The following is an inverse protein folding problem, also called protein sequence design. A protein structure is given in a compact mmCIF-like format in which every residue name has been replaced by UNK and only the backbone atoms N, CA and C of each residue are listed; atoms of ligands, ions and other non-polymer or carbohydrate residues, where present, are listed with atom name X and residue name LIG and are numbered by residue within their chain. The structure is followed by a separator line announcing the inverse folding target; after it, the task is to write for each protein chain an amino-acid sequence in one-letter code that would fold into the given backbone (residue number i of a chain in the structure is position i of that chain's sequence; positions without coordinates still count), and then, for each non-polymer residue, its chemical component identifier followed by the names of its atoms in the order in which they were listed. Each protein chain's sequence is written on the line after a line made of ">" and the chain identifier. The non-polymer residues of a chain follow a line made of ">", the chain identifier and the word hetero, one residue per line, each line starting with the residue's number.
data_IF_971215146739
#
_entry.id   IF_971215146739
#
_cell.length_a   1.000
_cell.length_b   1.000
_cell.length_c   1.000
_cell.angle_alpha   90.00
_cell.angle_beta   90.00
_cell.angle_gamma   90.00
#
_symmetry.space_group_name_H-M   'P 1'
#
loop_
_entity.id
_entity.type
_entity.pdbx_description
1 polymer ?
#
# COMPACT_ATOMS: atom_id res chain seq x y z
N UNK A 1 -29.72 -32.21 -21.83
CA UNK A 1 -30.18 -32.05 -19.92
C UNK A 1 -31.27 -30.93 -19.90
N UNK A 2 -32.04 -30.35 -19.09
CA UNK A 2 -33.16 -29.06 -18.97
C UNK A 2 -32.88 -28.95 -17.85
N UNK A 3 -32.67 -27.79 -17.17
CA UNK A 3 -32.78 -26.87 -16.28
C UNK A 3 -33.58 -26.07 -16.05
N UNK A 4 -34.78 -26.76 -15.63
CA UNK A 4 -36.05 -26.06 -15.50
C UNK A 4 -36.97 -26.57 -13.92
N UNK A 5 -37.18 -25.44 -13.21
CA UNK A 5 -37.68 -25.77 -12.15
C UNK A 5 -38.64 -26.57 -12.21
N UNK A 6 -38.76 -27.69 -10.79
CA UNK A 6 -37.96 -27.59 -9.92
C UNK A 6 -36.52 -28.52 -9.81
N UNK A 7 -36.51 -28.87 -11.18
CA UNK A 7 -34.77 -29.74 -11.17
C UNK A 7 -33.67 -29.14 -11.48
N UNK A 8 -32.99 -28.00 -11.11
CA UNK A 8 -32.06 -27.20 -11.27
C UNK A 8 -30.86 -27.47 -10.73
N UNK A 9 -31.02 -29.17 -9.81
CA UNK A 9 -30.13 -29.52 -9.39
C UNK A 9 -29.64 -31.02 -9.82
N UNK A 10 -30.50 -31.11 -10.37
CA UNK A 10 -30.15 -32.68 -10.67
C UNK A 10 -30.04 -33.03 -12.24
N UNK A 11 -28.93 -33.87 -12.53
CA UNK A 11 -28.67 -34.11 -14.19
C UNK A 11 -29.40 -34.98 -13.97
N UNK A 12 -30.53 -35.78 -14.32
CA UNK A 12 -31.62 -36.23 -14.47
C UNK A 12 -31.33 -36.21 -16.26
N UNK A 13 -31.26 -36.95 -16.92
CA UNK A 13 -31.92 -37.64 -17.81
C UNK A 13 -33.31 -37.15 -18.25
N UNK A 14 -33.79 -36.12 -18.84
CA UNK A 14 -35.01 -36.43 -19.03
C UNK A 14 -35.08 -36.70 -21.00
N UNK A 15 -35.77 -37.89 -20.96
CA UNK A 15 -36.04 -38.06 -22.38
C UNK A 15 -37.16 -37.08 -23.14
N UNK A 16 -36.74 -36.34 -24.21
CA UNK A 16 -37.05 -34.88 -24.37
C UNK A 16 -38.23 -35.04 -26.04
N UNK A 17 -38.03 -36.35 -26.36
CA UNK A 17 -38.56 -36.34 -27.89
C UNK A 17 -38.81 -38.19 -27.33
N UNK A 18 -40.07 -38.49 -27.97
CA UNK A 18 -40.29 -40.00 -28.58
C UNK A 18 -41.23 -40.36 -30.02
N UNK A 19 -40.50 -41.36 -30.31
CA UNK A 19 -41.11 -41.70 -31.42
C UNK A 19 -42.06 -42.44 -31.33
N UNK A 20 -43.64 -42.40 -31.85
CA UNK A 20 -44.76 -42.64 -31.87
C UNK A 20 -44.83 -43.71 -33.15
N UNK A 21 -44.77 -45.15 -32.77
CA UNK A 21 -44.81 -46.19 -34.15
C UNK A 21 -46.08 -45.93 -34.78
N UNK A 22 -47.43 -45.74 -34.17
CA UNK A 22 -48.33 -45.39 -34.33
C UNK A 22 -48.77 -44.46 -35.10
N UNK A 23 -48.37 -43.38 -35.43
CA UNK A 23 -48.01 -42.33 -35.89
C UNK A 23 -47.32 -41.99 -37.22
N UNK A 24 -46.01 -42.77 -36.85
CA UNK A 24 -44.59 -43.15 -37.43
C UNK A 24 -44.20 -41.37 -37.52
N UNK A 25 -44.33 -41.00 -36.61
CA UNK A 25 -43.11 -39.22 -36.66
C UNK A 25 -43.05 -39.64 -34.83
N UNK A 26 -42.09 -38.56 -34.87
CA UNK A 26 -41.84 -37.94 -33.51
C UNK A 26 -42.43 -37.04 -33.18
N UNK A 27 -42.69 -37.29 -31.30
CA UNK A 27 -43.68 -36.27 -31.19
C UNK A 27 -43.29 -34.80 -30.72
N UNK A 28 -42.06 -34.66 -31.11
CA UNK A 28 -41.44 -33.36 -31.45
C UNK A 28 -40.16 -33.32 -32.63
N UNK A 29 -40.31 -32.13 -33.38
CA UNK A 29 -39.44 -31.84 -34.59
C UNK A 29 -38.36 -31.26 -33.82
N UNK A 30 -37.89 -30.76 -32.73
CA UNK A 30 -36.56 -30.39 -31.71
C UNK A 30 -35.91 -31.49 -31.14
N UNK A 31 -35.39 -31.92 -32.39
CA UNK A 31 -34.60 -33.40 -31.86
C UNK A 31 -33.39 -32.91 -30.56
N UNK A 32 -32.45 -31.55 -31.03
CA UNK A 32 -31.68 -31.12 -29.88
C UNK A 32 -32.39 -30.20 -28.92
N UNK A 33 -32.24 -29.81 -27.88
CA UNK A 33 -32.49 -28.62 -27.05
C UNK A 33 -31.46 -27.71 -27.61
N UNK A 34 -32.06 -25.99 -28.16
CA UNK A 34 -31.05 -25.41 -26.76
C UNK A 34 -30.27 -25.65 -26.19
N UNK A 35 -29.03 -25.68 -26.45
CA UNK A 35 -28.05 -25.71 -25.49
C UNK A 35 -28.01 -24.60 -24.76
N UNK A 36 -27.76 -24.99 -23.68
CA UNK A 36 -28.70 -24.31 -22.05
C UNK A 36 -28.35 -22.22 -21.81
N UNK A 37 -28.22 -21.99 -22.60
CA UNK A 37 -27.99 -20.44 -22.89
C UNK A 37 -28.37 -19.53 -21.63
N UNK A 38 -29.59 -19.97 -20.49
CA UNK A 38 -29.94 -19.11 -19.50
C UNK A 38 -30.42 -20.24 -18.33
N UNK A 39 -30.40 -19.56 -17.20
CA UNK A 39 -30.66 -20.41 -16.16
C UNK A 39 -32.08 -20.78 -15.61
N UNK A 40 -32.94 -20.25 -16.59
CA UNK A 40 -34.59 -20.64 -16.45
C UNK A 40 -35.31 -20.23 -15.32
N UNK A 41 -34.64 -19.24 -14.60
CA UNK A 41 -35.11 -18.94 -13.30
C UNK A 41 -34.99 -19.82 -11.97
N UNK A 42 -33.73 -20.61 -12.32
CA UNK A 42 -32.80 -21.09 -11.37
C UNK A 42 -32.80 -20.48 -10.06
N UNK A 43 -32.74 -21.60 -8.90
CA UNK A 43 -32.21 -20.76 -7.71
C UNK A 43 -30.63 -21.19 -7.81
N UNK A 44 -29.69 -20.09 -7.58
CA UNK A 44 -28.42 -20.65 -7.67
C UNK A 44 -27.91 -19.72 -6.10
N UNK A 45 -27.12 -20.65 -5.43
CA UNK A 45 -26.72 -20.61 -3.97
C UNK A 45 -25.81 -20.15 -3.99
N UNK A 46 -24.93 -18.92 -4.03
CA UNK A 46 -23.60 -18.09 -4.15
C UNK A 46 -23.26 -18.29 -2.22
N UNK A 47 -21.93 -18.73 -2.40
CA UNK A 47 -21.13 -18.19 -1.03
C UNK A 47 -20.07 -17.30 -1.26
N UNK A 48 -19.20 -17.30 0.27
CA UNK A 48 -18.18 -16.35 0.07
C UNK A 48 -17.44 -16.10 1.61
N UNK A 49 -16.60 -15.50 1.93
CA UNK A 49 -16.55 -14.80 2.63
C UNK A 49 -16.57 -13.65 3.37
N UNK A 50 -17.24 -12.98 4.15
CA UNK A 50 -17.11 -11.62 4.70
C UNK A 50 -15.74 -11.13 4.68
N UNK A 51 -15.59 -10.60 3.84
CA UNK A 51 -13.95 -9.57 3.96
C UNK A 51 -14.06 -7.79 2.82
N UNK A 52 -14.39 -7.41 3.71
CA UNK A 52 -14.14 -5.49 3.27
C UNK A 52 -13.34 -5.55 1.96
N UNK A 53 -13.34 -5.03 0.81
CA UNK A 53 -14.54 -4.04 0.54
C UNK A 53 -15.24 -5.25 -0.16
N UNK A 54 -15.23 -6.66 -0.81
CA UNK A 54 -15.61 -7.89 -1.58
C UNK A 54 -16.94 -8.08 -0.60
N UNK A 55 -17.00 -8.50 -0.12
CA UNK A 55 -18.37 -8.72 0.85
C UNK A 55 -18.30 -8.13 2.63
N UNK A 56 -19.58 -6.77 2.96
CA UNK A 56 -19.57 -6.77 4.27
C UNK A 56 -21.12 -6.61 5.01
N UNK A 57 -21.43 -6.54 6.01
CA UNK A 57 -22.72 -6.45 6.57
C UNK A 57 -22.70 -5.04 6.79
N UNK A 58 -23.92 -4.44 6.09
CA UNK A 58 -24.04 -3.27 6.10
C UNK A 58 -25.58 -2.95 7.11
N UNK A 59 -25.75 -2.33 8.51
CA UNK A 59 -26.60 -2.20 9.36
C UNK A 59 -27.48 -1.06 8.45
N UNK A 60 -28.84 -1.72 8.12
CA UNK A 60 -30.03 -1.01 7.77
C UNK A 60 -30.23 -0.18 8.86
N UNK A 61 -31.50 1.03 8.50
CA UNK A 61 -31.88 1.65 9.49
C UNK A 61 -33.50 0.69 10.07
N UNK A 62 -33.82 -0.41 9.64
CA UNK A 62 -34.94 -0.64 10.10
C UNK A 62 -34.57 -2.62 10.72
N UNK A 63 -32.78 -1.79 11.44
CA UNK A 63 -32.10 -3.29 11.76
C UNK A 63 -31.86 -4.49 11.24
N UNK A 64 -32.04 -4.51 10.27
CA UNK A 64 -31.97 -5.82 8.90
C UNK A 64 -30.31 -5.58 8.31
N UNK A 65 -29.75 -6.56 8.72
CA UNK A 65 -28.22 -6.66 7.97
C UNK A 65 -28.63 -6.99 6.33
N UNK A 66 -27.87 -5.52 5.82
CA UNK A 66 -27.68 -6.24 4.26
C UNK A 66 -26.16 -6.75 3.77
N UNK A 67 -26.32 -7.32 3.54
CA UNK A 67 -24.75 -7.63 2.53
C UNK A 67 -24.53 -7.31 1.27
N UNK A 68 -23.43 -6.38 1.71
CA UNK A 68 -22.85 -5.69 0.38
C UNK A 68 -21.61 -5.32 0.09
N UNK A 69 -21.28 -5.03 -0.84
CA UNK A 69 -19.83 -5.07 -1.54
C UNK A 69 -19.68 -5.40 -3.27
N UNK A 70 -18.39 -5.55 -3.79
CA UNK A 70 -18.01 -5.32 -5.02
C UNK A 70 -18.40 -6.92 -5.72
N UNK A 71 -18.04 -8.37 -5.04
CA UNK A 71 -18.57 -9.28 -5.00
C UNK A 71 -20.47 -9.71 -5.06
N UNK A 72 -20.95 -8.96 -4.28
CA UNK A 72 -22.69 -8.95 -4.14
C UNK A 72 -22.93 -8.18 -5.52
N UNK A 73 -22.63 -6.97 -5.71
CA UNK A 73 -23.01 -6.34 -6.80
C UNK A 73 -23.09 -7.48 -8.10
N UNK A 74 -21.92 -8.03 -8.51
CA UNK A 74 -21.39 -8.75 -9.45
C UNK A 74 -22.24 -9.42 -9.80
N UNK A 75 -22.92 -10.51 -8.75
CA UNK A 75 -23.75 -11.79 -8.57
C UNK A 75 -24.75 -10.90 -9.10
N UNK A 76 -25.37 -9.84 -8.57
CA UNK A 76 -26.63 -9.03 -8.84
C UNK A 76 -26.95 -8.96 -10.03
N UNK A 77 -25.84 -8.00 -11.19
CA UNK A 77 -25.52 -7.62 -12.07
C UNK A 77 -25.71 -8.59 -12.78
N UNK A 78 -25.17 -10.00 -12.70
CA UNK A 78 -25.51 -10.83 -13.52
C UNK A 78 -26.17 -12.07 -13.68
N UNK A 79 -27.09 -11.78 -12.78
CA UNK A 79 -28.63 -12.69 -12.70
C UNK A 79 -29.75 -12.07 -13.05
N UNK A 80 -29.85 -10.56 -13.92
CA UNK A 80 -30.64 -10.97 -14.89
C UNK A 80 -30.39 -11.44 -16.35
N UNK A 81 -29.11 -10.88 -16.55
CA UNK A 81 -28.30 -11.68 -17.60
C UNK A 81 -28.33 -12.85 -18.04
N UNK A 82 -28.47 -14.01 -17.11
CA UNK A 82 -28.44 -15.02 -17.32
C UNK A 82 -29.68 -15.60 -16.31
N UNK A 83 -30.40 -14.81 -16.08
CA UNK A 83 -31.75 -15.48 -15.71
C UNK A 83 -32.00 -16.91 -14.62
N UNK A 84 -31.83 -16.06 -14.08
CA UNK A 84 -31.54 -17.22 -12.29
C UNK A 84 -32.02 -16.19 -11.25
N UNK A 85 -32.50 -16.49 -10.00
CA UNK A 85 -32.82 -16.27 -8.90
C UNK A 85 -31.37 -16.32 -8.01
N UNK A 86 -31.17 -14.96 -7.04
CA UNK A 86 -29.62 -15.00 -6.23
C UNK A 86 -30.19 -15.78 -4.58
N UNK A 87 -29.67 -16.52 -4.15
CA UNK A 87 -29.50 -16.92 -2.73
C UNK A 87 -28.14 -16.88 -2.29
N UNK A 88 -27.87 -15.27 -1.38
CA UNK A 88 -26.31 -15.25 -0.90
C UNK A 88 -26.57 -16.12 0.52
N UNK A 89 -25.69 -17.23 1.24
CA UNK A 89 -25.38 -17.64 2.16
C UNK A 89 -23.88 -17.45 2.21
N UNK A 90 -23.31 -16.64 3.66
CA UNK A 90 -21.83 -16.63 3.95
C UNK A 90 -21.61 -17.57 5.07
N UNK A 91 -20.51 -17.53 4.95
CA UNK A 91 -19.72 -18.79 6.27
C UNK A 91 -19.54 -17.91 7.52
N UNK A 92 -20.45 -17.68 8.48
CA UNK A 92 -20.27 -17.59 9.58
C UNK A 92 -19.67 -19.04 10.71
N UNK A 93 -18.34 -19.10 10.94
CA UNK A 93 -17.50 -19.84 11.27
C UNK A 93 -18.13 -20.82 12.20
N UNK A 94 -18.73 -22.28 11.62
CA UNK A 94 -19.81 -23.20 12.10
C UNK A 94 -20.98 -23.22 11.32
N UNK A 95 -20.99 -23.24 10.07
CA UNK A 95 -21.98 -24.41 9.68
C UNK A 95 -22.52 -25.36 8.85
N UNK A 96 -22.91 -26.53 8.97
CA UNK A 96 -22.80 -27.43 8.53
C UNK A 96 -23.52 -27.40 7.33
N UNK A 97 -22.68 -28.09 6.45
CA UNK A 97 -23.21 -29.04 5.00
C UNK A 97 -24.48 -28.04 4.34
N UNK A 98 -24.45 -27.10 4.08
CA UNK A 98 -25.24 -26.75 3.15
C UNK A 98 -24.93 -27.35 1.26
N UNK A 99 -25.93 -27.64 0.57
CA UNK A 99 -25.45 -27.74 -0.60
C UNK A 99 -24.99 -26.51 -1.05
N UNK A 100 -24.04 -25.92 -1.79
CA UNK A 100 -23.46 -25.31 -2.34
C UNK A 100 -23.41 -24.95 -3.88
N UNK A 101 -23.74 -24.03 -4.80
CA UNK A 101 -23.84 -23.90 -5.89
C UNK A 101 -22.40 -23.54 -6.49
N UNK A 102 -22.29 -22.35 -5.85
CA UNK A 102 -21.02 -21.80 -6.68
C UNK A 102 -20.34 -20.92 -5.39
N UNK A 103 -18.96 -20.44 -5.35
CA UNK A 103 -18.32 -20.20 -4.48
C UNK A 103 -17.26 -18.99 -5.12
N UNK A 104 -17.32 -17.72 -4.15
CA UNK A 104 -16.72 -16.43 -4.68
C UNK A 104 -15.51 -16.86 -3.82
N UNK A 105 -14.32 -16.51 -4.24
CA UNK A 105 -12.83 -17.20 -3.23
C UNK A 105 -11.88 -15.83 -3.64
N UNK A 106 -11.28 -15.51 -2.85
CA UNK A 106 -9.76 -15.18 -2.92
C UNK A 106 -8.76 -15.86 -3.15
N UNK A 107 -8.01 -15.69 -4.49
CA UNK A 107 -7.03 -16.61 -5.00
C UNK A 107 -6.82 -18.02 -4.00
N UNK A 108 -6.32 -17.84 -2.67
CA UNK A 108 -5.57 -18.42 -1.74
C UNK A 108 -6.58 -19.26 -0.87
N UNK A 109 -7.67 -19.84 -1.50
CA UNK A 109 -8.28 -20.87 -0.49
C UNK A 109 -8.68 -22.54 -1.30
N UNK A 110 -7.02 -23.35 -1.38
CA UNK A 110 -6.62 -24.36 -2.19
C UNK A 110 -7.40 -25.14 -1.28
N UNK A 111 -7.62 -25.45 0.26
CA UNK A 111 -8.24 -25.90 0.96
C UNK A 111 -9.78 -25.70 0.97
N UNK A 112 -10.61 -24.76 1.23
CA UNK A 112 -12.04 -24.49 0.43
C UNK A 112 -11.92 -25.73 -0.75
N UNK A 113 -11.46 -25.10 -1.28
CA UNK A 113 -11.28 -26.05 -2.89
C UNK A 113 -11.84 -27.48 -2.74
N UNK A 114 -10.68 -28.15 -2.20
CA UNK A 114 -11.04 -29.62 -2.06
C UNK A 114 -11.86 -29.96 -1.48
N UNK A 115 -12.35 -29.70 0.03
CA UNK A 115 -13.21 -29.90 0.46
C UNK A 115 -14.52 -29.95 0.22
N UNK A 116 -15.14 -28.72 -1.01
CA UNK A 116 -16.34 -28.58 -1.65
C UNK A 116 -16.20 -29.15 -2.97
N UNK A 117 -15.25 -29.59 -3.70
CA UNK A 117 -15.42 -30.18 -4.81
C UNK A 117 -15.35 -29.10 -5.84
N UNK A 118 -14.91 -27.74 -5.65
CA UNK A 118 -15.30 -26.32 -6.88
C UNK A 118 -14.06 -26.53 -7.29
N UNK A 119 -14.06 -27.84 -8.60
CA UNK A 119 -12.81 -27.97 -8.99
C UNK A 119 -12.83 -27.49 -10.82
N UNK A 120 -13.88 -26.19 -10.98
CA UNK A 120 -14.43 -25.81 -12.33
C UNK A 120 -14.21 -24.12 -11.91
N UNK A 121 -12.85 -23.26 -11.93
CA UNK A 121 -12.72 -22.08 -11.88
C UNK A 121 -13.14 -21.14 -13.25
N UNK A 122 -13.52 -20.11 -13.11
CA UNK A 122 -14.62 -19.10 -14.19
C UNK A 122 -12.85 -18.43 -14.27
N UNK A 123 -13.00 -17.79 -15.51
CA UNK A 123 -11.44 -16.98 -15.56
C UNK A 123 -11.83 -15.63 -14.74
N UNK A 124 -10.56 -14.70 -14.73
CA UNK A 124 -10.36 -14.41 -13.47
C UNK A 124 -11.16 -12.96 -13.75
N UNK A 125 -12.20 -12.19 -12.60
CA UNK A 125 -12.68 -11.12 -12.64
C UNK A 125 -11.28 -10.28 -12.28
N UNK A 126 -10.70 -10.04 -11.53
CA UNK A 126 -9.49 -9.12 -11.32
C UNK A 126 -8.63 -9.77 -10.73
N UNK A 127 -7.71 -9.11 -10.84
CA UNK A 127 -5.90 -9.86 -10.22
C UNK A 127 -5.50 -8.82 -9.10
N UNK A 128 -5.51 -9.83 -7.84
CA UNK A 128 -5.14 -9.22 -6.65
C UNK A 128 -3.15 -9.09 -6.62
N UNK A 129 -2.63 -8.15 -6.00
CA UNK A 129 -1.64 -7.95 -5.53
C UNK A 129 -1.35 -8.50 -4.41
N UNK A 130 -0.45 -9.52 -3.42
CA UNK A 130 -0.08 -9.61 -2.25
C UNK A 130 1.01 -8.80 -1.83
N UNK A 131 1.10 -7.90 -0.77
CA UNK A 131 1.66 -6.98 -0.66
C UNK A 131 2.28 -7.03 0.45
N UNK A 132 3.55 -7.43 1.03
CA UNK A 132 3.84 -7.12 2.44
C UNK A 132 3.12 -5.75 3.00
N UNK A 133 3.49 -6.08 4.48
CA UNK A 133 2.44 -4.61 5.66
C UNK A 133 3.62 -4.65 6.53
N UNK A 134 4.33 -4.09 6.24
CA UNK A 134 5.56 -3.16 7.62
C UNK A 134 4.90 -2.18 8.53
N UNK A 135 5.28 -2.14 9.84
CA UNK A 135 4.92 -1.13 10.56
C UNK A 135 5.16 0.04 9.95
N UNK A 136 4.77 1.00 10.93
CA UNK A 136 4.81 3.09 10.43
C UNK A 136 6.41 3.24 10.37
N UNK A 137 6.86 3.98 9.66
CA UNK A 137 7.91 4.61 9.65
C UNK A 137 8.41 5.54 10.37
N UNK A 138 9.45 4.89 11.27
CA UNK A 138 9.97 6.02 12.57
C UNK A 138 9.95 7.73 11.75
N UNK A 139 9.48 8.57 12.72
CA UNK A 139 9.73 10.24 12.21
C UNK A 139 11.10 10.04 12.95
N UNK A 140 11.80 11.32 11.87
CA UNK A 140 13.28 11.65 12.61
C UNK A 140 12.68 12.43 13.80
N UNK A 141 13.85 12.41 14.59
CA UNK A 141 13.71 13.19 15.87
C UNK A 141 13.91 14.44 15.58
N UNK A 142 13.81 15.62 16.50
CA UNK A 142 13.77 17.01 15.89
C UNK A 142 15.07 17.85 16.12
N UNK A 143 16.15 16.64 16.77
CA UNK A 143 17.71 17.10 16.24
C UNK A 143 18.15 17.05 15.20
N UNK A 144 17.79 15.57 14.61
CA UNK A 144 18.21 14.61 13.30
C UNK A 144 17.32 15.85 12.14
N UNK A 145 16.45 16.46 12.15
CA UNK A 145 15.69 17.06 11.00
C UNK A 145 16.24 18.50 11.19
N UNK A 146 17.26 19.13 12.09
CA UNK A 146 18.43 20.35 12.38
C UNK A 146 19.19 20.13 11.07
N UNK A 147 19.69 18.52 11.40
CA UNK A 147 20.69 18.02 11.27
C UNK A 147 20.72 17.70 9.47
N UNK A 148 19.68 17.47 9.28
CA UNK A 148 19.26 16.61 8.07
C UNK A 148 19.75 18.19 6.70
N UNK A 149 19.11 18.81 7.07
CA UNK A 149 19.25 20.38 5.99
C UNK A 149 20.31 20.41 5.18
N UNK A 150 21.92 19.77 5.62
CA UNK A 150 23.02 19.63 4.56
C UNK A 150 23.15 18.03 4.70
N UNK A 151 23.79 17.66 3.12
CA UNK A 151 24.40 16.16 3.30
C UNK A 151 25.59 16.29 4.19
N UNK A 152 25.70 15.16 4.53
CA UNK A 152 27.72 14.92 5.29
C UNK A 152 28.29 15.37 4.38
N UNK A 153 28.67 15.52 3.07
CA UNK A 153 29.82 16.06 2.86
C UNK A 153 29.98 17.56 2.14
N UNK A 154 28.59 18.15 2.53
CA UNK A 154 28.58 19.44 3.07
C UNK A 154 28.57 20.47 4.28
N UNK A 155 28.58 19.64 5.49
CA UNK A 155 28.76 19.44 6.32
C UNK A 155 30.57 19.26 7.05
N UNK A 156 30.90 18.66 5.99
CA UNK A 156 32.55 18.45 6.11
C UNK A 156 33.13 19.63 5.68
N UNK A 157 32.83 20.21 4.49
CA UNK A 157 33.26 21.37 3.60
C UNK A 157 33.24 22.60 4.68
N UNK A 158 31.92 22.84 5.50
CA UNK A 158 31.83 23.46 6.53
C UNK A 158 32.96 23.47 7.46
N UNK A 159 32.74 22.12 7.90
CA UNK A 159 33.94 21.75 9.50
C UNK A 159 35.44 22.04 8.94
N UNK A 160 35.62 21.76 7.45
CA UNK A 160 37.34 22.18 7.01
C UNK A 160 37.32 23.66 7.06
N UNK A 161 36.23 24.40 6.60
CA UNK A 161 36.71 25.80 6.35
C UNK A 161 37.09 26.65 7.94
N UNK A 162 36.17 26.14 9.07
CA UNK A 162 36.48 26.86 10.42
C UNK A 162 37.65 25.57 10.74
N UNK A 163 38.14 24.56 10.39
CA UNK A 163 39.21 24.49 11.02
C UNK A 163 40.44 24.85 9.96
N UNK A 164 40.11 25.20 9.07
CA UNK A 164 41.53 26.07 8.33
C UNK A 164 41.45 27.51 8.83
N UNK A 165 40.55 28.29 9.00
CA UNK A 165 40.45 29.41 9.78
C UNK A 165 40.87 29.34 11.29
N UNK A 166 40.89 28.55 12.36
CA UNK A 166 41.02 27.95 13.22
C UNK A 166 42.72 27.89 13.17
N UNK A 167 43.28 26.87 12.47
CA UNK A 167 44.36 26.92 12.04
C UNK A 167 45.75 28.28 11.09
N UNK A 168 44.56 28.73 10.84
CA UNK A 168 45.30 30.03 10.52
C UNK A 168 45.67 31.20 11.65
N UNK A 169 44.96 30.97 12.34
CA UNK A 169 44.68 32.14 13.55
C UNK A 169 45.96 31.48 14.60
N UNK A 170 45.72 30.24 14.44
CA UNK A 170 47.03 29.44 15.51
C UNK A 170 48.39 29.44 14.81
N UNK A 171 48.75 29.42 13.63
CA UNK A 171 49.96 30.08 13.08
C UNK A 171 50.24 31.15 13.13
N UNK A 172 49.12 32.24 13.46
CA UNK A 172 49.39 33.76 13.09
C UNK A 172 50.03 33.99 14.12
N UNK A 173 49.38 33.10 15.78
CA UNK A 173 50.22 33.80 16.78
C UNK A 173 51.38 33.56 16.92
N UNK A 174 52.15 32.20 16.00
CA UNK A 174 53.27 31.88 16.66
C UNK A 174 54.74 32.80 15.57
N UNK A 175 53.57 33.69 14.84
CA UNK A 175 54.37 34.59 13.75
C UNK A 175 54.80 36.29 14.14
N UNK A 176 55.95 36.68 14.10
CA UNK A 176 56.15 38.53 14.62
C UNK A 176 54.47 38.58 13.99
N UNK A 177 54.66 40.10 15.26
CA UNK A 177 53.63 40.99 15.16
C UNK A 177 53.30 41.20 13.77
N UNK A 178 54.29 42.35 13.09
CA UNK A 178 53.80 42.75 11.68
C UNK A 178 53.28 41.60 10.49
N UNK A 179 52.99 40.54 11.07
CA UNK A 179 52.34 39.59 9.93
C UNK A 179 50.84 39.63 10.33
N UNK A 180 50.67 39.14 11.88
CA UNK A 180 49.78 39.41 12.77
C UNK A 180 48.74 40.31 12.39
N UNK A 181 49.36 41.83 11.99
CA UNK A 181 48.70 43.42 12.13
C UNK A 181 48.75 42.94 10.64
N UNK A 182 49.43 42.53 9.34
CA UNK A 182 48.86 42.10 8.60
C UNK A 182 47.41 41.25 8.03
N UNK A 183 47.33 40.46 8.57
CA UNK A 183 46.08 39.63 8.39
C UNK A 183 45.18 39.58 8.82
N UNK A 184 45.11 39.95 10.30
CA UNK A 184 44.03 39.57 11.57
C UNK A 184 43.76 41.41 11.18
N UNK A 185 44.31 42.55 11.31
CA UNK A 185 44.45 43.46 11.44
C UNK A 185 45.05 44.03 13.23
N UNK A 186 45.21 45.23 13.46
CA UNK A 186 45.29 45.87 14.97
C UNK A 186 44.33 45.87 15.90
N UNK A 187 44.81 45.44 16.65
CA UNK A 187 44.00 45.45 18.13
C UNK A 187 42.69 44.68 18.48
N UNK A 188 42.72 43.16 17.30
CA UNK A 188 42.12 41.96 17.97
C UNK A 188 42.40 41.35 19.27
N UNK A 189 41.79 41.60 20.30
CA UNK A 189 42.27 40.60 21.07
C UNK A 189 41.54 39.47 21.09
N UNK A 190 40.38 38.99 20.23
CA UNK A 190 39.65 37.62 20.56
C UNK A 190 39.58 36.85 18.91
N UNK A 191 40.20 36.95 17.80
CA UNK A 191 40.59 36.45 16.59
C UNK A 191 39.70 35.54 16.13
N UNK A 192 38.95 34.50 17.39
CA UNK A 192 39.15 33.26 17.42
C UNK A 192 37.36 33.60 17.46
N UNK A 193 37.03 34.46 18.19
CA UNK A 193 35.22 34.48 18.36
C UNK A 193 34.45 34.78 17.00
N UNK A 194 36.08 36.40 16.78
CA UNK A 194 35.66 37.41 16.05
C UNK A 194 35.31 36.47 14.71
N UNK A 195 35.27 35.59 14.01
CA UNK A 195 35.52 34.51 13.28
C UNK A 195 33.74 33.70 13.56
N UNK A 196 33.55 33.47 15.02
CA UNK A 196 32.05 33.05 15.04
C UNK A 196 31.28 33.69 15.29
N UNK A 197 31.29 35.12 15.49
CA UNK A 197 30.56 36.24 15.39
C UNK A 197 29.91 36.47 14.11
N UNK A 198 31.21 36.93 13.00
CA UNK A 198 30.84 36.76 11.78
C UNK A 198 29.92 35.75 11.33
N UNK A 199 30.32 34.49 11.42
CA UNK A 199 29.58 32.77 11.18
C UNK A 199 27.69 33.37 11.64
N UNK A 200 27.75 34.15 12.58
CA UNK A 200 26.43 33.84 13.24
C UNK A 200 25.65 35.18 12.61
N UNK A 201 26.51 36.21 11.66
CA UNK A 201 26.02 37.49 11.47
C UNK A 201 25.85 38.78 12.04
N UNK A 202 26.80 38.07 13.47
CA UNK A 202 26.69 39.11 14.54
C UNK A 202 27.57 40.66 14.18
N UNK A 203 27.41 41.77 14.27
CA UNK A 203 28.30 43.12 13.49
C UNK A 203 29.65 42.94 14.71
N UNK A 204 30.58 43.06 14.33
CA UNK A 204 31.61 43.45 14.52
C UNK A 204 32.00 44.50 14.57
N UNK A 205 32.45 44.84 15.99
CA UNK A 205 32.62 46.97 16.82
C UNK A 205 34.07 47.11 16.36
N UNK A 206 34.75 46.03 15.76
CA UNK A 206 36.10 47.13 15.41
C UNK A 206 36.56 45.94 13.87
N UNK A 207 36.81 46.90 12.89
CA UNK A 207 36.55 46.44 11.29
C UNK A 207 38.37 46.71 11.47
N UNK A 208 38.99 46.05 10.49
CA UNK A 208 40.28 45.75 10.13
C UNK A 208 40.13 46.67 9.17
N UNK A 209 41.44 47.52 9.25
CA UNK A 209 41.88 48.97 8.49
C UNK A 209 42.38 48.84 6.99
N UNK A 210 43.22 47.40 7.24
CA UNK A 210 43.68 47.07 6.24
C UNK A 210 43.53 46.74 4.84
N UNK A 211 43.54 46.85 3.36
CA UNK A 211 42.78 46.40 2.78
C UNK A 211 43.20 44.95 2.08
N UNK A 212 44.01 43.93 3.02
CA UNK A 212 43.99 42.58 3.05
C UNK A 212 42.88 42.00 4.09
N UNK A 213 42.59 42.52 5.10
CA UNK A 213 42.36 41.67 6.21
C UNK A 213 40.79 42.20 5.67
N UNK A 214 40.36 43.86 5.19
CA UNK A 214 39.10 43.77 4.67
C UNK A 214 38.52 42.71 3.63
N UNK A 215 39.33 42.56 2.49
CA UNK A 215 38.98 41.30 1.29
C UNK A 215 38.86 39.81 2.07
N UNK A 216 39.63 39.51 3.10
CA UNK A 216 39.25 38.29 3.61
C UNK A 216 38.05 38.27 4.65
N UNK A 217 37.76 39.31 5.19
CA UNK A 217 36.60 39.56 6.18
C UNK A 217 35.12 39.36 5.20
N UNK A 218 35.09 40.18 4.27
CA UNK A 218 34.32 40.52 3.13
C UNK A 218 33.51 39.31 2.63
N UNK A 219 34.92 38.67 2.34
CA UNK A 219 34.66 36.88 1.66
C UNK A 219 33.88 36.16 2.32
N UNK A 220 34.64 35.87 3.76
CA UNK A 220 34.30 35.30 4.66
C UNK A 220 32.63 35.62 5.25
N UNK A 221 32.37 36.94 5.45
CA UNK A 221 31.26 37.25 5.56
C UNK A 221 30.47 36.90 4.57
N UNK A 222 30.38 36.76 3.21
CA UNK A 222 29.72 36.34 2.13
C UNK A 222 29.39 34.95 1.91
N UNK A 223 30.42 34.26 2.26
CA UNK A 223 30.71 32.80 2.81
C UNK A 223 29.71 32.36 3.41
N UNK A 224 29.40 33.23 4.88
CA UNK A 224 28.51 32.64 5.79
C UNK A 224 27.50 33.06 5.76
N UNK A 225 27.21 34.05 4.73
CA UNK A 225 25.83 34.69 4.68
C UNK A 225 25.25 33.71 3.38
N UNK A 226 25.47 32.90 2.35
CA UNK A 226 25.69 32.02 1.21
C UNK A 226 24.93 30.75 2.11
N UNK A 227 26.09 30.38 3.02
CA UNK A 227 25.75 29.06 3.83
C UNK A 227 24.41 29.45 4.85
N UNK A 228 24.37 30.23 5.70
CA UNK A 228 23.00 30.70 6.08
C UNK A 228 21.90 30.89 5.71
N UNK A 229 22.05 31.64 4.41
CA UNK A 229 20.38 31.66 3.50
C UNK A 229 20.12 29.78 2.94
N UNK A 230 20.81 29.14 2.54
CA UNK A 230 21.13 27.87 2.17
C UNK A 230 20.45 26.78 3.12
N UNK A 231 21.40 27.30 4.71
CA UNK A 231 20.17 25.93 5.29
C UNK A 231 19.32 26.53 5.75
N UNK A 232 18.77 27.40 6.22
CA UNK A 232 17.67 28.14 6.40
C UNK A 232 16.02 27.96 5.39
N UNK A 233 17.00 27.75 3.84
CA UNK A 233 15.85 27.68 2.65
C UNK A 233 15.53 26.32 3.38
N UNK A 234 16.35 24.87 3.05
CA UNK A 234 16.30 23.44 2.85
C UNK A 234 15.87 23.47 4.39
N UNK A 235 16.07 24.21 5.82
CA UNK A 235 15.59 23.93 6.77
C UNK A 235 14.25 24.20 6.81
N UNK A 236 13.67 24.82 6.15
CA UNK A 236 12.10 25.25 5.67
C UNK A 236 11.20 23.96 5.23
N UNK A 237 12.08 23.58 4.00
CA UNK A 237 11.66 22.87 3.08
C UNK A 237 11.29 21.53 3.69
N UNK A 238 12.23 21.18 5.08
CA UNK A 238 12.18 20.06 5.52
C UNK A 238 11.41 19.94 7.10
N UNK A 239 11.28 21.02 7.69
CA UNK A 239 10.14 21.87 8.36
C UNK A 239 8.57 21.53 7.75
N UNK A 240 8.51 21.75 6.64
CA UNK A 240 7.14 21.78 5.97
C UNK A 240 6.47 20.03 5.67
N UNK A 241 7.58 19.32 5.23
CA UNK A 241 7.24 18.00 4.52
C UNK A 241 7.36 17.16 5.58
N UNK A 242 6.29 16.36 5.84
CA UNK A 242 6.22 14.78 6.24
C UNK A 242 7.21 13.91 5.99
N UNK A 243 8.63 14.29 6.57
CA UNK A 243 9.63 13.39 6.30
C UNK A 243 9.96 12.08 7.25
N UNK A 244 9.67 10.63 6.57
CA UNK A 244 9.98 9.80 7.91
C UNK A 244 11.07 9.23 7.01
N UNK A 245 11.94 8.26 7.87
CA UNK A 245 13.02 7.59 7.81
C UNK A 245 12.49 6.86 6.70
N UNK A 246 14.29 6.82 6.23
CA UNK A 246 13.88 5.50 5.28
C UNK A 246 13.95 3.95 5.60
N UNK A 247 12.48 3.62 5.44
CA UNK A 247 12.29 2.35 6.19
C UNK A 247 12.69 1.15 5.30
N UNK A 248 11.54 -0.22 5.35
CA UNK A 248 11.96 -1.60 4.36
C UNK A 248 10.82 -0.74 3.48
N UNK A 249 11.77 -1.02 2.21
CA UNK A 249 11.20 -0.59 0.77
C UNK A 249 11.08 -2.11 0.33
N UNK A 250 11.44 -2.65 0.31
CA UNK A 250 12.05 -3.75 -0.48
C UNK A 250 11.68 -5.36 0.33
N UNK A 251 11.09 -6.31 -0.02
CA UNK A 251 11.55 -7.68 0.61
C UNK A 251 12.38 -7.95 0.88
N UNK A 252 13.37 -7.67 0.72
CA UNK A 252 14.81 -8.02 0.54
C UNK A 252 15.36 -7.40 1.57
N UNK A 253 15.28 -6.26 1.95
CA UNK A 253 15.38 -5.18 2.84
C UNK A 253 14.91 -5.45 4.47
N UNK A 254 13.60 -6.55 4.09
CA UNK A 254 13.30 -7.22 5.51
C UNK A 254 13.57 -8.32 6.02
N UNK A 255 14.10 -9.08 4.77
CA UNK A 255 15.38 -9.96 5.51
C UNK A 255 16.54 -9.62 5.64
N UNK A 256 17.11 -8.67 5.03
CA UNK A 256 18.46 -8.18 5.67
C UNK A 256 18.00 -8.18 6.87
N UNK A 257 17.29 -7.44 7.45
CA UNK A 257 17.38 -6.55 9.14
C UNK A 257 16.39 -7.35 9.72
N UNK A 258 15.81 -8.70 9.66
CA UNK A 258 15.70 -9.60 10.14
C UNK A 258 14.34 -9.30 10.91
N UNK A 259 13.54 -8.95 10.02
CA UNK A 259 11.80 -9.25 10.47
C UNK A 259 10.96 -10.15 10.55
N UNK A 260 10.30 -10.43 11.90
CA UNK A 260 9.54 -11.15 12.29
C UNK A 260 7.75 -10.69 11.00
N UNK A 261 7.70 -11.95 10.28
CA UNK A 261 6.26 -11.88 9.15
C UNK A 261 5.61 -12.37 9.79
N UNK A 262 4.14 -11.68 9.90
CA UNK A 262 3.09 -12.33 10.39
C UNK A 262 1.79 -13.16 9.09
N UNK A 263 1.56 -14.06 8.66
CA UNK A 263 1.13 -14.39 7.61
C UNK A 263 -0.44 -15.40 8.19
N UNK A 264 -0.88 -15.04 7.78
CA UNK A 264 -2.51 -15.84 7.49
C UNK A 264 -2.51 -17.42 7.41
N UNK A 265 -2.96 -18.30 8.18
CA UNK A 265 -2.91 -19.89 8.14
C UNK A 265 -2.93 -19.76 6.51
N UNK A 266 -3.93 -19.54 5.92
CA UNK A 266 -4.19 -19.78 4.45
C UNK A 266 -2.88 -19.40 3.59
N UNK A 267 -2.23 -18.48 3.58
CA UNK A 267 -1.14 -17.77 3.16
C UNK A 267 -0.14 -18.98 3.23
N UNK A 268 -0.30 -19.08 4.54
CA UNK A 268 1.31 -19.82 5.11
C UNK A 268 0.90 -21.82 4.29
N UNK A 269 -0.01 -22.22 4.21
CA UNK A 269 -0.28 -23.62 3.11
C UNK A 269 0.18 -23.33 2.12
N UNK A 270 -0.45 -22.22 1.53
CA UNK A 270 0.44 -22.36 -0.17
C UNK A 270 1.85 -21.72 -0.63
N UNK A 271 2.56 -21.35 0.34
CA UNK A 271 3.53 -20.76 0.49
C UNK A 271 4.22 -21.63 0.66
N UNK A 272 3.97 -22.72 1.95
CA UNK A 272 4.46 -23.97 2.71
C UNK A 272 5.16 -24.64 1.15
N UNK A 273 4.54 -24.50 -0.31
CA UNK A 273 5.17 -25.21 -1.17
C UNK A 273 6.27 -24.69 -1.88
N UNK A 274 6.09 -22.95 -1.85
CA UNK A 274 7.27 -22.39 -2.46
C UNK A 274 8.35 -22.25 -1.82
N UNK A 275 9.57 -22.97 -1.85
CA UNK A 275 10.52 -22.93 -1.07
C UNK A 275 11.24 -21.10 -0.19
N UNK A 276 10.48 -20.09 -0.65
CA UNK A 276 10.62 -18.66 0.06
C UNK A 276 10.18 -18.90 1.43
N UNK A 277 9.95 -19.91 1.93
CA UNK A 277 8.81 -19.02 3.28
C UNK A 277 8.95 -20.74 4.24
N UNK A 278 10.13 -21.22 4.21
CA UNK A 278 10.62 -21.92 5.40
C UNK A 278 11.20 -21.21 6.79
N UNK A 279 11.08 -19.45 6.71
CA UNK A 279 11.75 -19.26 7.50
C UNK A 279 10.87 -18.05 8.72
N UNK A 280 9.24 -18.47 8.17
CA UNK A 280 8.49 -17.21 8.92
C UNK A 280 7.71 -17.90 9.45
N UNK A 281 7.32 -18.02 11.55
CA UNK A 281 6.63 -18.04 12.00
C UNK A 281 6.69 -17.12 13.38
N UNK A 282 5.94 -16.86 13.46
CA UNK A 282 5.31 -16.92 15.22
C UNK A 282 4.36 -15.47 15.13
N UNK A 283 3.32 -15.35 16.21
CA UNK A 283 2.48 -14.80 16.06
C UNK A 283 1.96 -13.24 16.45
N UNK A 284 0.66 -13.06 16.15
CA UNK A 284 -0.52 -12.01 16.82
C UNK A 284 -0.52 -10.29 16.91
N UNK A 285 -1.56 -9.94 16.67
CA UNK A 285 -1.70 -8.93 16.59
C UNK A 285 -1.00 -7.40 16.67
N UNK A 286 -1.14 -6.65 15.60
CA UNK A 286 -0.72 -5.18 15.66
C UNK A 286 -2.33 -4.26 15.27
N UNK A 287 -1.89 -3.54 16.19
CA UNK A 287 -2.98 -2.48 16.20
C UNK A 287 -2.01 -0.79 15.60
N UNK A 288 -1.28 -0.87 15.66
CA UNK A 288 -0.55 0.07 14.79
C UNK A 288 -0.54 0.67 13.57
N UNK A 289 -1.22 1.72 13.42
CA UNK A 289 -0.67 2.48 11.94
C UNK A 289 -0.28 1.59 10.64
N UNK A 290 -0.74 1.50 9.72
CA UNK A 290 0.11 -0.22 9.29
C UNK A 290 0.75 1.36 7.82
N UNK A 291 1.67 0.41 7.19
CA UNK A 291 2.41 0.95 5.75
C UNK A 291 2.59 -0.36 4.61
N UNK A 292 1.80 -0.09 3.48
CA UNK A 292 1.94 -1.33 2.67
C UNK A 292 3.42 -1.04 1.95
N UNK A 293 4.15 -1.96 1.51
CA UNK A 293 5.32 -1.86 0.73
C UNK A 293 4.76 -1.75 -0.39
N UNK A 294 5.67 -0.99 -1.46
CA UNK A 294 5.23 -0.66 -3.05
C UNK A 294 5.67 -2.04 -3.92
N UNK A 295 6.47 -2.96 -3.72
CA UNK A 295 6.78 -3.78 -4.10
C UNK A 295 5.72 -5.04 -4.01
N UNK A 296 5.46 -5.39 -5.22
CA UNK A 296 4.19 -6.93 -5.27
C UNK A 296 5.08 -7.62 -5.06
N UNK A 297 4.78 -8.97 -3.89
CA UNK A 297 5.10 -10.18 -3.83
C UNK A 297 4.47 -11.36 -5.00
N UNK A 298 3.27 -10.86 -5.21
CA UNK A 298 2.79 -12.04 -5.97
C UNK A 298 1.29 -11.67 -6.46
N UNK A 299 0.95 -11.73 -7.54
CA UNK A 299 -0.19 -11.26 -8.23
C UNK A 299 -1.04 -12.75 -8.54
N UNK A 300 -2.43 -12.89 -8.07
CA UNK A 300 -3.58 -13.35 -8.06
C UNK A 300 -4.80 -13.34 -8.71
N UNK A 301 -5.14 -14.07 -9.73
CA UNK A 301 -6.57 -14.00 -10.71
C UNK A 301 -7.74 -14.39 -9.37
N UNK A 302 -8.38 -13.58 -8.92
CA UNK A 302 -9.86 -13.46 -8.49
C UNK A 302 -11.06 -14.38 -9.12
N UNK A 303 -11.31 -15.34 -8.87
CA UNK A 303 -11.99 -15.98 -9.83
C UNK A 303 -13.58 -16.74 -9.26
N UNK A 304 -14.54 -17.19 -9.67
CA UNK A 304 -15.80 -17.55 -8.97
C UNK A 304 -16.15 -18.79 -9.41
N UNK A 305 -15.63 -19.67 -8.80
CA UNK A 305 -15.79 -21.31 -8.57
C UNK A 305 -16.83 -21.91 -8.54
N UNK A 306 -16.98 -22.88 -9.27
CA UNK A 306 -18.27 -23.76 -9.28
C UNK A 306 -18.32 -25.67 -8.84
N UNK A 307 -19.03 -25.91 -8.62
CA UNK A 307 -19.18 -27.51 -8.26
C UNK A 307 -18.72 -28.21 -9.56
N UNK A 308 -18.04 -29.07 -9.06
CA UNK A 308 -17.32 -30.21 -10.53
C UNK A 308 -19.03 -30.32 -11.67
N UNK A 309 -18.63 -30.48 -12.46
CA UNK A 309 -19.65 -30.87 -13.74
C UNK A 309 -21.05 -30.37 -13.85
N UNK A 310 -20.85 -29.00 -13.25
CA UNK A 310 -22.00 -27.63 -13.59
C UNK A 310 -21.94 -27.30 -14.94
N UNK A 311 -23.11 -27.93 -15.79
CA UNK A 311 -22.84 -27.76 -16.98
C UNK A 311 -23.32 -26.29 -17.71
N UNK A 312 -23.77 -25.41 -16.55
CA UNK A 312 -24.15 -23.87 -16.20
C UNK A 312 -22.17 -23.12 -16.31
N UNK A 313 -21.31 -23.71 -15.63
CA UNK A 313 -20.29 -23.37 -15.85
C UNK A 313 -19.74 -22.47 -16.91
N UNK A 314 -20.19 -23.10 -18.27
CA UNK A 314 -19.57 -22.65 -19.81
C UNK A 314 -20.59 -21.38 -20.30
N UNK A 315 -21.59 -20.79 -19.46
CA UNK A 315 -22.68 -20.45 -20.15
C UNK A 315 -22.56 -18.98 -18.87
N UNK A 316 -22.17 -19.12 -17.72
CA UNK A 316 -21.68 -18.33 -16.77
C UNK A 316 -20.41 -17.70 -17.20
N UNK A 317 -19.31 -18.40 -17.76
CA UNK A 317 -18.07 -18.04 -18.23
C UNK A 317 -17.83 -16.76 -19.18
N UNK A 318 -18.78 -17.64 -20.58
CA UNK A 318 -19.27 -16.87 -21.49
C UNK A 318 -19.36 -15.53 -21.14
N UNK A 319 -20.45 -15.34 -20.36
CA UNK A 319 -21.52 -14.07 -19.79
C UNK A 319 -20.51 -13.58 -19.33
N UNK A 320 -19.32 -13.71 -18.21
CA UNK A 320 -18.65 -13.07 -17.33
C UNK A 320 -17.41 -12.55 -17.97
N UNK A 321 -16.83 -13.49 -19.35
CA UNK A 321 -15.84 -12.92 -20.70
C UNK A 321 -16.27 -11.77 -20.86
N UNK A 322 -17.98 -11.51 -21.39
CA UNK A 322 -18.61 -10.24 -22.39
C UNK A 322 -18.45 -9.53 -21.48
N UNK A 323 -18.69 -9.41 -19.88
CA UNK A 323 -18.63 -7.97 -18.88
C UNK A 323 -17.12 -7.96 -19.18
N UNK A 324 -16.42 -8.78 -18.97
CA UNK A 324 -14.82 -7.86 -18.49
C UNK A 324 -14.45 -7.30 -20.26
N UNK A 325 -14.43 -7.66 -21.04
CA UNK A 325 -14.14 -7.08 -22.44
C UNK A 325 -14.98 -5.58 -22.86
N UNK A 326 -16.17 -6.09 -22.05
CA UNK A 326 -17.19 -3.91 -21.56
C UNK A 326 -16.84 -3.52 -20.82
N UNK A 327 -15.27 -3.91 -20.18
CA UNK A 327 -14.78 -2.80 -19.06
C UNK A 327 -15.94 -2.64 -17.77
N UNK A 328 -17.31 -3.57 -17.48
CA UNK A 328 -18.04 -3.11 -16.50
C UNK A 328 -17.54 -4.07 -15.20
N UNK A 329 -16.67 -4.71 -15.48
CA UNK A 329 -15.51 -5.18 -14.14
C UNK A 329 -14.89 -3.89 -13.25
N UNK A 330 -14.42 -3.46 -14.10
CA UNK A 330 -13.22 -2.31 -13.52
C UNK A 330 -14.58 -0.97 -13.37
N UNK A 331 -15.50 -0.74 -14.06
CA UNK A 331 -16.50 0.19 -12.94
C UNK A 331 -17.42 -0.46 -12.01
N UNK A 332 -17.29 -1.48 -11.97
CA UNK A 332 -18.15 -2.01 -10.67
C UNK A 332 -17.16 -2.11 -9.45
N UNK A 333 -15.63 -2.39 -9.53
CA UNK A 333 -14.58 -2.68 -8.65
C UNK A 333 -13.96 -1.25 -8.15
N UNK A 334 -13.47 -0.16 -8.74
CA UNK A 334 -13.41 1.03 -8.80
C UNK A 334 -13.72 1.61 -7.87
N UNK A 335 -15.10 1.87 -7.33
CA UNK A 335 -15.68 2.84 -6.65
C UNK A 335 -15.08 2.06 -5.01
N UNK A 336 -15.16 1.15 -5.31
CA UNK A 336 -15.04 0.44 -3.68
C UNK A 336 -13.39 0.83 -3.38
N UNK A 337 -12.43 0.15 -4.16
CA UNK A 337 -11.29 0.77 -3.65
C UNK A 337 -10.83 2.12 -3.65
N UNK A 338 -11.65 3.36 -4.39
CA UNK A 338 -11.53 4.45 -4.12
C UNK A 338 -12.16 5.00 -2.96
N UNK A 339 -13.35 4.21 -2.14
CA UNK A 339 -13.54 4.33 -0.97
C UNK A 339 -12.80 4.60 0.16
N UNK A 340 -11.78 3.41 -0.11
CA UNK A 340 -11.15 3.04 1.20
C UNK A 340 -9.19 4.01 1.02
N UNK A 341 -8.84 4.44 -0.01
CA UNK A 341 -7.84 5.11 -0.59
C UNK A 341 -7.82 6.73 0.20
N UNK A 342 -7.01 6.57 1.03
CA UNK A 342 -6.45 7.58 2.62
C UNK A 342 -6.23 8.68 1.30
N UNK A 343 -7.25 10.30 1.14
CA UNK A 343 -6.66 11.43 0.37
C UNK A 343 -5.07 11.68 0.87
N UNK A 344 -4.41 11.80 -0.84
CA UNK A 344 -3.07 12.82 0.14
C UNK A 344 -3.36 13.95 0.88
N UNK A 345 -2.72 13.77 1.87
CA UNK A 345 -3.02 15.08 2.57
C UNK A 345 -2.01 15.92 2.03
N UNK A 346 -2.85 17.11 1.17
CA UNK A 346 -2.13 18.08 0.74
C UNK A 346 -2.51 19.08 1.64
N UNK A 347 -3.10 19.05 2.97
CA UNK A 347 -3.10 20.25 3.76
C UNK A 347 -1.56 20.83 4.13
N UNK A 348 -1.18 22.07 4.13
CA UNK A 348 0.16 22.90 4.81
C UNK A 348 0.43 21.83 6.34
N UNK A 349 1.23 21.44 6.47
CA UNK A 349 1.63 20.71 8.25
C UNK A 349 1.75 21.83 8.61
N UNK A 350 0.92 22.01 9.55
CA UNK A 350 0.62 22.75 10.87
C UNK A 350 1.87 22.21 12.12
N UNK A 351 2.90 22.73 12.07
CA UNK A 351 4.37 22.48 12.90
C UNK A 351 3.81 22.47 14.40
N UNK A 352 4.30 21.52 15.03
CA UNK A 352 4.14 21.70 16.27
C UNK A 352 5.54 21.39 17.14
N UNK A 353 5.26 22.03 18.38
CA UNK A 353 6.16 22.09 19.61
C UNK A 353 6.99 21.07 19.41
N UNK A 354 6.86 19.80 19.32
CA UNK A 354 7.40 18.21 19.06
C UNK A 354 8.46 19.08 18.01
N UNK A 355 8.42 19.69 16.72
CA UNK A 355 8.96 19.47 15.90
C UNK A 355 10.38 20.62 15.87
N UNK A 356 9.91 21.61 16.99
CA UNK A 356 11.18 22.77 17.14
C UNK A 356 11.82 22.47 18.70
N UNK A 357 11.22 21.73 19.47
CA UNK A 357 12.15 20.90 20.82
C UNK A 357 13.76 21.26 20.65
N UNK A 358 14.21 20.70 19.55
CA UNK A 358 15.41 20.47 19.60
C UNK A 358 16.22 21.66 19.72
N UNK A 359 15.88 22.77 19.45
CA UNK A 359 16.29 23.88 19.54
C UNK A 359 16.22 24.99 21.14
N UNK A 360 15.28 24.18 22.03
CA UNK A 360 15.01 24.30 22.85
C UNK A 360 15.55 23.51 23.68
N UNK A 361 16.65 22.82 23.78
CA UNK A 361 17.20 22.00 24.45
C UNK A 361 17.46 22.24 26.32
N UNK A 362 15.98 22.12 26.55
CA UNK A 362 16.03 21.62 28.16
C UNK A 362 17.14 21.79 28.94
N UNK A 363 18.42 21.81 30.30
CA UNK A 363 19.04 21.44 30.37
C UNK A 363 18.01 20.71 31.65
N UNK A 364 18.01 19.87 31.54
CA UNK A 364 16.98 18.81 32.31
C UNK A 364 18.44 17.81 32.18
N UNK A 365 19.24 17.40 32.64
CA UNK A 365 20.59 16.73 32.77
C UNK A 365 20.65 16.58 34.62
#
# INVERSE_FOLDING_TARGET
>A
MTFSQPNCRTQKLKAINYFSETELKWSSSQFFLDKIDNFQGCEIIFSGYISPPAAYEELQDNKTIKITGYHVDLINIIAPYANYTVKISFFMKRQRKTKLDVFISPLLLHDVQKRHHFNMPTQAIHYESVRAIVPPRESYTSFEKLLLAFDKPVWNLIIITFALAFMAIIILRFCPRSIREFVIGRNVKEPALNVLIAFFGVGQTILPRRNFARFLLIMFILYSLIIRTAYQGKSFEFLQKYMKRKGVQTVKDLFDKNYTIYTNKFLQTEWKTADIVKQMLNQNNITTPIHMLDEIIAVGPKSIKFVANMELFKTFDGKLTQLREAGIMDHIIKPYYKLHKEKPNNDPKVLTMDDLSAGFVDESL
#
